data_IF_507318329383
#
_entry.id   IF_507318329383
#
_cell.length_a   1.000
_cell.length_b   1.000
_cell.length_c   1.000
_cell.angle_alpha   90.00
_cell.angle_beta   90.00
_cell.angle_gamma   90.00
#
_symmetry.space_group_name_H-M   'P 1'
#
loop_
_entity.id
_entity.type
_entity.pdbx_description
1 polymer ?
#
# COMPACT_ATOMS: atom_id res chain seq x y z
N UNK A 1 14.73 58.38 -38.76
CA UNK A 1 13.31 57.76 -38.27
C UNK A 1 13.37 56.60 -36.93
N UNK A 2 12.88 57.00 -35.58
CA UNK A 2 13.43 55.89 -34.63
C UNK A 2 12.01 55.01 -34.81
N UNK A 3 12.99 53.65 -35.25
CA UNK A 3 11.82 52.24 -34.86
C UNK A 3 12.25 52.06 -33.64
N UNK A 4 11.23 52.46 -32.66
CA UNK A 4 10.91 51.82 -31.02
C UNK A 4 10.53 50.50 -30.99
N UNK A 5 11.51 49.95 -30.74
CA UNK A 5 11.43 48.41 -30.63
C UNK A 5 10.48 48.42 -29.74
N UNK A 6 8.80 47.59 -29.97
CA UNK A 6 7.86 47.55 -29.81
C UNK A 6 8.36 46.07 -28.39
N UNK A 7 9.02 45.99 -26.88
CA UNK A 7 9.28 44.82 -26.51
C UNK A 7 8.21 44.19 -25.90
N UNK A 8 7.12 43.29 -26.36
CA UNK A 8 6.59 42.79 -26.43
C UNK A 8 7.13 41.48 -24.85
N UNK A 9 7.00 42.21 -23.65
CA UNK A 9 6.96 41.18 -21.87
C UNK A 9 5.36 40.70 -22.50
N UNK A 10 6.06 39.25 -22.32
CA UNK A 10 5.30 38.23 -21.90
C UNK A 10 5.16 38.02 -20.52
N UNK A 11 4.12 38.01 -19.96
CA UNK A 11 3.50 38.15 -18.80
C UNK A 11 4.00 36.68 -17.91
N UNK A 12 5.13 35.98 -17.08
CA UNK A 12 5.12 35.16 -16.49
C UNK A 12 4.08 34.77 -15.41
N UNK A 13 3.10 33.75 -15.97
CA UNK A 13 2.07 33.39 -14.69
C UNK A 13 2.84 32.20 -14.20
N UNK A 14 2.97 31.92 -13.03
CA UNK A 14 3.98 31.36 -11.52
C UNK A 14 2.23 30.98 -11.34
N UNK A 15 2.27 29.74 -11.10
CA UNK A 15 1.03 28.39 -10.40
C UNK A 15 1.81 27.44 -9.47
N UNK A 16 1.74 27.62 -8.54
CA UNK A 16 1.71 26.40 -7.15
C UNK A 16 1.24 25.23 -7.24
N UNK A 17 2.35 24.56 -7.48
CA UNK A 17 1.83 22.89 -7.68
C UNK A 17 1.93 22.17 -6.36
N UNK A 18 1.11 21.49 -5.58
CA UNK A 18 1.38 20.46 -4.59
C UNK A 18 1.28 19.67 -4.66
N UNK A 19 1.88 18.43 -4.60
CA UNK A 19 1.68 16.64 -4.39
C UNK A 19 0.99 16.53 -3.10
N UNK A 20 -0.30 16.19 -3.38
CA UNK A 20 -0.90 15.55 -2.41
C UNK A 20 -0.82 14.29 -1.85
N UNK A 21 -1.00 13.48 -3.15
CA UNK A 21 -0.70 11.49 -2.50
C UNK A 21 0.37 11.01 -4.22
N UNK A 22 1.53 9.90 -3.24
CA UNK A 22 1.59 8.89 -4.48
C UNK A 22 0.82 7.81 -4.28
N UNK A 23 0.11 7.28 -4.95
CA UNK A 23 -0.47 5.94 -4.91
C UNK A 23 0.46 4.83 -5.42
N UNK A 24 0.80 3.87 -4.93
CA UNK A 24 1.60 3.03 -5.91
C UNK A 24 1.50 1.45 -5.02
N UNK A 25 1.53 0.44 -5.94
CA UNK A 25 2.00 -1.14 -4.91
C UNK A 25 3.00 -1.33 -4.32
N UNK A 26 2.70 -1.97 -2.87
CA UNK A 26 4.29 -2.30 -2.35
C UNK A 26 5.32 -2.19 -2.89
N UNK A 27 5.47 -2.94 -4.10
CA UNK A 27 6.82 -3.14 -4.64
C UNK A 27 7.33 -1.75 -4.96
N UNK A 28 6.97 -0.98 -5.93
CA UNK A 28 7.31 0.31 -6.31
C UNK A 28 7.84 1.00 -5.10
N UNK A 29 6.83 0.74 -3.88
CA UNK A 29 6.93 2.16 -2.73
C UNK A 29 8.22 2.00 -2.30
N UNK A 30 8.23 0.20 -1.92
CA UNK A 30 9.92 0.19 -1.46
C UNK A 30 11.00 0.37 -2.58
N UNK A 31 10.92 0.31 -3.64
CA UNK A 31 12.14 0.87 -4.90
C UNK A 31 11.78 2.14 -4.73
N UNK A 32 10.93 2.93 -4.91
CA UNK A 32 10.88 4.50 -4.37
C UNK A 32 11.66 4.97 -3.45
N UNK A 33 11.41 4.34 -2.37
CA UNK A 33 11.95 4.75 -0.63
C UNK A 33 13.48 4.12 -0.55
N UNK A 34 13.31 3.68 -1.70
CA UNK A 34 14.84 2.36 -0.97
C UNK A 34 14.91 1.94 0.37
N UNK A 35 13.72 1.10 0.65
CA UNK A 35 13.20 0.51 1.89
C UNK A 35 13.49 -0.91 1.55
N UNK A 36 13.23 -1.62 2.99
CA UNK A 36 12.96 -3.14 2.67
C UNK A 36 11.37 -3.09 2.07
N UNK A 37 11.65 -4.22 1.24
CA UNK A 37 10.48 -4.45 0.42
C UNK A 37 9.06 -5.49 1.51
N UNK A 38 7.88 -5.53 1.57
CA UNK A 38 6.95 -6.04 2.20
C UNK A 38 7.05 -7.38 2.69
N UNK A 39 7.70 -8.04 2.44
CA UNK A 39 8.37 -9.22 3.22
C UNK A 39 9.60 -9.52 3.88
N UNK A 40 9.91 -8.51 4.30
CA UNK A 40 11.28 -7.55 4.87
C UNK A 40 10.87 -7.97 6.59
N UNK A 41 11.44 -8.15 7.50
CA UNK A 41 11.09 -7.91 8.93
C UNK A 41 10.81 -6.58 9.88
N UNK A 42 11.68 -5.53 8.64
CA UNK A 42 11.13 -4.33 9.23
C UNK A 42 10.71 -3.31 7.66
N UNK A 43 9.52 -3.32 7.68
CA UNK A 43 8.96 -3.11 6.25
C UNK A 43 7.94 -2.54 5.97
N UNK A 44 7.13 -2.17 7.01
CA UNK A 44 6.30 -1.21 7.84
C UNK A 44 6.68 0.40 7.62
N UNK A 45 5.94 1.04 6.64
CA UNK A 45 6.59 2.35 6.25
C UNK A 45 5.64 3.47 7.33
N UNK A 46 4.93 2.81 7.64
CA UNK A 46 4.15 4.01 9.05
C UNK A 46 4.31 3.69 10.41
N UNK A 47 5.12 2.54 10.58
CA UNK A 47 5.54 2.68 12.00
C UNK A 47 6.71 1.97 12.36
N UNK A 48 7.67 1.88 13.25
CA UNK A 48 9.16 0.96 13.60
C UNK A 48 8.68 -0.41 13.83
N UNK A 49 8.15 -1.10 14.01
CA UNK A 49 7.60 -2.41 14.11
C UNK A 49 8.13 -3.63 13.73
N UNK A 50 8.80 -4.21 14.33
CA UNK A 50 9.79 -5.19 13.83
C UNK A 50 8.73 -6.89 13.38
N UNK A 51 8.66 -7.70 12.40
CA UNK A 51 8.13 -8.67 11.80
C UNK A 51 8.78 -9.80 12.81
N UNK A 52 7.26 -10.84 13.06
CA UNK A 52 7.95 -12.36 14.14
C UNK A 52 7.93 -13.49 12.25
N UNK A 53 8.83 -14.01 12.43
CA UNK A 53 8.68 -15.32 11.56
C UNK A 53 7.77 -16.10 12.71
N UNK A 54 6.41 -16.98 11.99
CA UNK A 54 5.82 -17.60 12.30
C UNK A 54 5.20 -18.51 11.32
N UNK A 55 5.22 -20.03 12.16
CA UNK A 55 4.61 -20.97 10.53
C UNK A 55 5.15 -20.84 9.66
N UNK A 56 6.39 -20.60 9.05
CA UNK A 56 6.64 -20.13 7.51
C UNK A 56 6.23 -19.23 7.00
N UNK A 57 5.81 -17.90 7.97
CA UNK A 57 5.34 -16.51 7.46
C UNK A 57 5.63 -15.47 8.12
N UNK A 58 6.13 -14.83 7.94
CA UNK A 58 6.41 -13.09 8.24
C UNK A 58 4.89 -12.43 8.85
N UNK A 59 5.04 -11.99 10.10
CA UNK A 59 3.64 -11.86 10.70
C UNK A 59 3.83 -10.16 11.41
N UNK A 60 3.40 -9.87 11.67
CA UNK A 60 3.54 -8.16 12.88
C UNK A 60 2.13 -8.73 13.84
N UNK A 61 2.50 -9.37 14.49
CA UNK A 61 1.52 -9.46 15.71
C UNK A 61 1.07 -9.00 16.67
N UNK A 62 2.15 -7.90 17.29
CA UNK A 62 2.01 -6.26 17.74
C UNK A 62 0.88 -5.99 17.73
N UNK A 63 -0.48 -6.08 17.77
CA UNK A 63 -1.27 -4.97 17.54
C UNK A 63 -1.57 -4.39 19.10
N UNK A 64 -1.04 -4.55 20.08
CA UNK A 64 -1.52 -3.99 21.20
C UNK A 64 -0.15 -3.05 22.17
N UNK A 65 0.99 -3.55 21.69
CA UNK A 65 2.39 -3.15 22.03
C UNK A 65 2.77 -1.63 20.75
N UNK A 66 2.72 -0.51 21.80
CA UNK A 66 2.43 0.90 21.46
C UNK A 66 3.49 1.23 20.00
N UNK A 67 4.06 0.50 19.32
CA UNK A 67 4.98 1.29 18.26
C UNK A 67 5.14 2.12 18.07
N UNK A 68 6.07 2.89 17.75
CA UNK A 68 6.28 3.89 17.38
C UNK A 68 6.36 4.42 16.05
N UNK A 69 5.29 5.29 15.70
CA UNK A 69 5.24 5.69 14.75
C UNK A 69 6.03 6.46 13.63
N UNK A 70 6.57 6.26 12.49
CA UNK A 70 7.85 6.55 11.56
C UNK A 70 7.16 7.80 11.42
N UNK A 71 8.25 8.98 11.45
CA UNK A 71 8.04 10.77 10.98
C UNK A 71 8.83 10.95 9.83
N UNK A 72 8.64 12.02 9.58
CA UNK A 72 9.53 12.58 8.27
C UNK A 72 11.24 12.37 9.10
N UNK A 73 11.37 13.29 10.12
CA UNK A 73 12.56 13.29 10.54
C UNK A 73 13.26 12.24 11.03
N UNK A 74 12.40 10.86 11.79
CA UNK A 74 13.04 9.40 11.80
C UNK A 74 13.54 8.68 10.63
N UNK A 75 13.05 9.19 9.97
CA UNK A 75 13.32 8.32 8.57
C UNK A 75 14.51 8.71 7.85
N UNK A 76 14.71 10.20 7.57
CA UNK A 76 15.86 11.02 6.92
C UNK A 76 17.14 11.01 8.13
N UNK A 77 16.83 10.71 9.35
CA UNK A 77 18.07 10.06 9.97
C UNK A 77 18.74 8.80 9.90
N UNK A 78 17.39 7.95 9.43
CA UNK A 78 18.11 6.84 9.59
C UNK A 78 17.31 5.82 11.02
N UNK A 79 16.95 6.56 11.40
CA UNK A 79 16.88 5.80 13.20
C UNK A 79 17.15 4.56 13.21
N UNK A 80 15.74 3.79 12.45
CA UNK A 80 15.45 2.13 12.04
C UNK A 80 16.69 1.97 10.61
N UNK A 81 17.91 1.61 11.38
CA UNK A 81 18.91 1.28 9.58
C UNK A 81 18.33 0.14 9.13
N UNK A 82 17.65 -0.57 9.63
CA UNK A 82 17.50 -2.36 9.33
C UNK A 82 16.30 -1.97 8.39
N UNK A 83 15.51 -0.32 8.45
CA UNK A 83 14.41 -0.40 7.54
C UNK A 83 14.79 -0.39 6.22
N UNK A 84 15.78 0.46 5.88
CA UNK A 84 16.44 1.20 4.74
C UNK A 84 17.44 -0.02 4.16
N UNK A 85 17.75 -0.05 2.93
CA UNK A 85 18.56 -1.08 1.85
C UNK A 85 19.99 -0.71 2.47
N UNK A 86 20.56 -1.43 2.69
CA UNK A 86 22.36 -1.26 2.88
C UNK A 86 22.75 -0.63 1.86
N UNK A 87 23.68 0.54 1.51
CA UNK A 87 24.67 0.68 0.60
C UNK A 87 24.07 1.52 -0.05
N UNK A 88 22.45 2.31 -0.11
CA UNK A 88 22.06 2.75 -0.69
C UNK A 88 21.57 4.43 -0.59
N UNK A 89 21.43 5.07 -1.12
CA UNK A 89 21.32 6.40 -1.28
C UNK A 89 19.62 6.30 -0.88
N UNK A 90 19.01 7.83 -0.41
CA UNK A 90 18.29 7.67 0.00
C UNK A 90 16.82 8.35 -1.50
N UNK A 91 15.51 7.69 -1.29
CA UNK A 91 14.76 8.53 -2.12
C UNK A 91 15.18 10.16 -2.62
N UNK A 92 15.16 10.78 -3.54
CA UNK A 92 15.44 12.07 -3.98
C UNK A 92 13.77 12.79 -3.72
N UNK A 93 12.79 11.98 -3.50
CA UNK A 93 11.66 12.14 -2.77
C UNK A 93 11.50 13.28 -1.74
N UNK A 94 13.19 13.11 -0.80
CA UNK A 94 13.15 13.88 0.48
C UNK A 94 13.95 14.93 0.10
N UNK A 95 14.23 14.97 -1.27
CA UNK A 95 14.58 16.98 -1.46
C UNK A 95 13.67 17.45 -1.93
N UNK A 96 12.41 17.07 -1.37
CA UNK A 96 11.45 18.16 -2.54
C UNK A 96 10.83 19.29 -1.15
N UNK A 97 10.43 20.01 -1.42
CA UNK A 97 10.37 21.25 -0.09
C UNK A 97 8.70 20.57 0.13
N UNK A 98 8.26 20.70 1.22
CA UNK A 98 6.71 20.92 1.89
C UNK A 98 6.26 19.34 1.55
N UNK A 99 7.30 18.53 1.58
CA UNK A 99 6.95 16.84 1.13
C UNK A 99 7.43 16.42 2.41
N UNK A 100 6.20 15.54 3.01
CA UNK A 100 6.19 14.30 4.24
C UNK A 100 6.86 13.44 3.51
N UNK A 101 7.55 12.74 3.72
CA UNK A 101 7.63 11.44 2.79
C UNK A 101 6.97 10.00 3.11
N UNK A 102 6.62 10.13 4.76
CA UNK A 102 5.69 9.14 5.49
C UNK A 102 4.80 9.32 5.01
N UNK A 103 3.71 10.66 4.97
CA UNK A 103 2.26 11.04 4.74
C UNK A 103 1.84 10.84 3.25
N UNK A 104 2.50 11.56 2.48
CA UNK A 104 2.75 11.68 0.61
C UNK A 104 2.08 10.20 0.49
N UNK A 105 2.89 8.78 0.65
CA UNK A 105 1.86 7.88 0.26
C UNK A 105 0.93 6.97 0.74
N UNK A 106 -0.29 6.93 -0.28
CA UNK A 106 -1.05 6.01 0.09
C UNK A 106 -0.98 4.75 0.37
N UNK A 107 -1.67 4.20 1.25
CA UNK A 107 -1.54 3.05 1.35
C UNK A 107 -2.73 2.23 0.93
N UNK A 108 -2.30 1.54 -0.20
CA UNK A 108 -3.33 0.65 -1.56
C UNK A 108 -4.28 0.11 -0.85
N UNK A 109 -5.48 0.58 -0.66
CA UNK A 109 -6.72 -0.84 -0.25
C UNK A 109 -6.96 -2.17 -1.02
N UNK A 110 -6.87 -1.59 -2.14
CA UNK A 110 -6.86 -2.99 -3.46
C UNK A 110 -5.62 -3.75 -3.38
N UNK A 111 -4.35 -3.36 -3.09
CA UNK A 111 -3.46 -4.36 -2.79
C UNK A 111 -3.45 -5.34 -1.60
N UNK A 112 -3.40 -4.21 -0.23
CA UNK A 112 -3.49 -4.68 1.06
C UNK A 112 -4.95 -5.17 1.59
N UNK A 113 -5.75 -5.06 1.64
CA UNK A 113 -7.43 -5.83 2.11
C UNK A 113 -7.64 -6.65 0.99
N UNK A 114 -8.19 -6.54 0.00
CA UNK A 114 -8.84 -6.88 -1.12
C UNK A 114 -8.06 -7.84 -1.76
N UNK A 115 -6.87 -7.84 -2.50
CA UNK A 115 -5.97 -8.65 -2.98
C UNK A 115 -4.95 -9.62 -1.94
N UNK A 116 -4.66 -8.64 -0.63
CA UNK A 116 -3.41 -9.21 0.13
C UNK A 116 -4.33 -10.45 1.15
N UNK A 117 -5.50 -9.64 2.14
CA UNK A 117 -5.85 -10.75 3.02
C UNK A 117 -7.49 -11.26 2.39
N UNK A 118 -8.32 -10.29 2.08
CA UNK A 118 -9.45 -10.77 1.40
C UNK A 118 -9.13 -11.89 0.67
N UNK A 119 -8.30 -11.98 -0.29
CA UNK A 119 -7.85 -13.12 -1.29
C UNK A 119 -7.84 -14.41 -0.38
N UNK A 120 -6.79 -14.08 0.79
CA UNK A 120 -6.56 -15.49 1.53
C UNK A 120 -7.60 -15.92 2.43
N UNK A 121 -8.16 -15.00 2.77
CA UNK A 121 -9.31 -15.39 3.79
C UNK A 121 -10.73 -16.24 2.90
N UNK A 122 -10.56 -15.78 1.48
CA UNK A 122 -11.75 -16.37 0.52
C UNK A 122 -11.03 -18.02 0.16
N UNK A 123 -9.07 -17.95 -0.05
CA UNK A 123 -8.63 -19.10 -0.20
C UNK A 123 -9.18 -20.40 0.97
N UNK A 124 -8.83 -19.68 2.11
CA UNK A 124 -9.04 -20.62 3.10
C UNK A 124 -10.54 -20.82 3.48
N UNK A 125 -11.25 -20.06 3.66
CA UNK A 125 -12.84 -20.35 3.79
C UNK A 125 -13.42 -21.20 2.39
N UNK A 126 -12.55 -21.10 1.30
CA UNK A 126 -13.79 -21.60 -0.24
C UNK A 126 -12.69 -22.74 -0.84
N UNK A 127 -11.55 -22.51 -0.79
CA UNK A 127 -10.74 -23.22 -2.11
C UNK A 127 -9.77 -24.29 -1.51
N UNK A 128 -9.71 -24.25 -0.28
CA UNK A 128 -8.52 -25.69 0.09
C UNK A 128 -9.75 -26.62 0.87
N UNK A 129 -10.46 -27.12 -0.41
CA UNK A 129 -11.04 -28.52 0.45
C UNK A 129 -10.06 -29.37 0.64
N UNK A 130 -8.80 -29.57 0.50
CA UNK A 130 -7.87 -30.52 0.47
C UNK A 130 -6.95 -30.54 1.84
N UNK A 131 -6.40 -29.44 2.30
CA UNK A 131 -5.10 -28.81 3.06
C UNK A 131 -5.49 -28.37 3.45
N UNK A 132 -6.63 -27.21 3.66
CA UNK A 132 -7.15 -26.10 5.13
C UNK A 132 -7.85 -27.04 6.02
N UNK A 133 -7.68 -26.47 7.60
CA UNK A 133 -8.41 -26.24 8.43
C UNK A 133 -9.92 -26.41 8.41
N UNK A 134 -10.44 -27.69 8.71
CA UNK A 134 -12.57 -27.90 8.40
C UNK A 134 -13.03 -27.01 9.37
N UNK A 135 -12.54 -26.18 10.31
CA UNK A 135 -13.19 -25.82 10.97
C UNK A 135 -13.37 -23.54 10.90
N UNK A 136 -12.67 -23.58 9.81
CA UNK A 136 -13.07 -22.16 9.26
C UNK A 136 -13.24 -22.36 7.59
N UNK A 137 -14.07 -23.86 7.67
CA UNK A 137 -14.64 -23.85 5.91
C UNK A 137 -16.18 -23.26 6.29
N UNK A 138 -16.22 -22.65 5.07
CA UNK A 138 -18.01 -22.15 4.28
C UNK A 138 -18.29 -23.21 4.27
N UNK A 139 -19.06 -23.86 4.69
CA UNK A 139 -20.44 -25.00 4.13
C UNK A 139 -21.06 -24.75 2.67
N UNK A 140 -21.22 -25.44 1.67
CA UNK A 140 -21.72 -25.47 0.42
C UNK A 140 -23.39 -24.35 0.78
N UNK A 141 -24.13 -25.07 2.07
CA UNK A 141 -25.23 -24.31 2.50
C UNK A 141 -25.21 -22.79 2.28
N UNK A 142 -24.33 -22.52 3.79
CA UNK A 142 -24.18 -21.08 3.98
C UNK A 142 -23.71 -20.32 2.56
N UNK A 143 -22.70 -20.92 1.66
CA UNK A 143 -22.58 -20.52 0.57
C UNK A 143 -23.49 -19.96 -0.54
N UNK A 144 -24.60 -20.56 -0.38
CA UNK A 144 -25.55 -20.60 -1.46
C UNK A 144 -26.55 -19.80 -0.68
N UNK A 145 -26.85 -19.48 0.57
CA UNK A 145 -27.63 -18.20 1.35
C UNK A 145 -26.25 -17.21 1.12
N UNK A 146 -24.90 -16.82 1.04
CA UNK A 146 -24.53 -15.54 0.62
C UNK A 146 -24.96 -15.41 -1.04
N UNK A 147 -24.95 -16.07 -1.31
CA UNK A 147 -25.46 -16.07 -2.85
C UNK A 147 -26.01 -15.17 -3.38
N UNK A 148 -26.98 -15.81 -2.59
CA UNK A 148 -28.71 -15.49 -2.98
C UNK A 148 -28.55 -13.72 -2.19
N UNK A 149 -28.59 -13.82 -0.78
CA UNK A 149 -28.03 -12.22 -0.56
C UNK A 149 -27.32 -11.20 -1.36
N UNK A 150 -26.21 -11.82 -2.02
CA UNK A 150 -25.76 -11.16 -2.71
C UNK A 150 -25.88 -11.13 -4.10
N UNK A 151 -26.86 -11.81 -5.29
CA UNK A 151 -27.65 -11.37 -6.16
C UNK A 151 -28.60 -10.32 -5.73
N UNK A 152 -29.54 -10.58 -4.56
CA UNK A 152 -30.60 -9.30 -4.36
C UNK A 152 -29.73 -8.32 -3.83
N UNK A 153 -28.31 -8.00 -3.61
CA UNK A 153 -27.96 -6.79 -3.03
C UNK A 153 -26.87 -5.94 -4.47
N UNK A 154 -26.94 -7.01 -5.96
CA UNK A 154 -25.87 -6.45 -6.90
C UNK A 154 -26.39 -4.83 -7.92
N UNK A 155 -27.70 -4.72 -6.82
CA UNK A 155 -28.08 -2.77 -7.75
C UNK A 155 -27.66 -2.27 -7.06
N UNK A 156 -26.79 -2.46 -5.99
CA UNK A 156 -25.92 -1.00 -5.21
C UNK A 156 -24.51 -0.38 -5.22
N UNK A 157 -23.74 -1.81 -6.27
CA UNK A 157 -22.27 -1.43 -6.19
C UNK A 157 -21.69 -2.20 -7.85
N UNK A 158 -20.97 -1.32 -8.17
CA UNK A 158 -20.09 -1.62 -9.90
C UNK A 158 -18.76 -2.22 -9.62
N UNK A 159 -19.12 -3.94 -9.28
CA UNK A 159 -17.82 -4.46 -9.11
C UNK A 159 -17.51 -5.46 -10.65
N UNK A 160 -16.19 -5.03 -10.58
CA UNK A 160 -15.51 -5.51 -11.74
C UNK A 160 -16.11 -6.82 -12.05
N UNK A 161 -16.52 -7.38 -13.26
CA UNK A 161 -16.64 -8.82 -13.22
C UNK A 161 -15.30 -9.82 -13.53
N UNK A 162 -15.33 -10.46 -11.89
CA UNK A 162 -13.97 -11.37 -12.18
C UNK A 162 -14.55 -12.46 -12.75
N UNK A 163 -13.99 -12.09 -14.37
CA UNK A 163 -14.05 -12.84 -15.21
C UNK A 163 -12.99 -13.99 -15.13
N UNK A 164 -13.30 -15.30 -14.87
CA UNK A 164 -13.14 -16.72 -15.44
C UNK A 164 -11.65 -16.62 -14.53
N UNK A 165 -11.39 -17.04 -13.45
CA UNK A 165 -10.36 -17.77 -12.72
C UNK A 165 -10.45 -19.02 -13.20
N UNK A 166 -9.85 -19.32 -14.57
CA UNK A 166 -10.21 -21.28 -14.84
C UNK A 166 -10.00 -22.57 -13.81
N UNK A 167 -10.64 -23.38 -14.30
CA UNK A 167 -10.46 -24.50 -13.70
C UNK A 167 -8.92 -25.10 -13.57
#
# INVERSE_FOLDING_TARGET
MNISSVANKKKRIAKQVVLDAIVCDALAKSFIFKIKGHSGFFSCTRCEAQGVYKCNRLCFPAIDEKEENRTHESFISKMQEKHHLANTEMSILINLPNVNIINVFCLDYMHLCCLGVTKKLLKLWLFLKSKGPKNVRITSIKLNEINLKYSKSKHVLPLISLGNLGV
#
